data_IF_282430915357
#
_entry.id   IF_282430915357
#
_cell.length_a   1.000
_cell.length_b   1.000
_cell.length_c   1.000
_cell.angle_alpha   90.00
_cell.angle_beta   90.00
_cell.angle_gamma   90.00
#
_symmetry.space_group_name_H-M   'P 1'
#
loop_
_entity.id
_entity.type
_entity.pdbx_description
1 polymer ?
#
# COMPACT_ATOMS: atom_id res chain seq x y z
N UNK A 1 -16.24 -4.94 1.52
CA UNK A 1 -15.20 -3.57 1.85
C UNK A 1 -14.91 -2.81 0.11
N UNK A 2 -15.26 -1.68 0.32
CA UNK A 2 -14.94 -0.50 -0.35
C UNK A 2 -13.84 0.50 -0.02
N UNK A 3 -12.88 0.43 -0.54
CA UNK A 3 -11.54 1.10 -0.74
C UNK A 3 -11.92 2.79 -0.63
N UNK A 4 -11.79 3.45 0.27
CA UNK A 4 -11.64 4.75 0.04
C UNK A 4 -13.01 5.32 -0.64
N UNK A 5 -14.02 4.56 -0.20
CA UNK A 5 -15.45 4.79 -0.61
C UNK A 5 -16.14 5.06 -2.57
N UNK A 6 -14.89 5.11 -2.69
CA UNK A 6 -14.77 4.79 -4.67
C UNK A 6 -14.29 6.13 -4.48
N UNK A 7 -14.37 7.39 -3.77
CA UNK A 7 -13.81 8.89 -4.09
C UNK A 7 -12.88 9.27 -4.95
N UNK A 8 -11.43 7.91 -4.93
CA UNK A 8 -10.31 8.08 -5.29
C UNK A 8 -10.07 7.22 -6.55
N UNK A 9 -9.55 7.29 -7.60
CA UNK A 9 -8.73 6.65 -8.34
C UNK A 9 -7.78 5.51 -7.63
N UNK A 10 -8.11 4.06 -7.38
CA UNK A 10 -6.75 3.66 -7.50
C UNK A 10 -6.27 3.20 -8.68
N UNK A 11 -4.42 3.36 -8.52
CA UNK A 11 -3.77 2.66 -9.59
C UNK A 11 -3.06 1.28 -9.71
N UNK A 12 -2.98 0.73 -8.40
CA UNK A 12 -2.82 -0.72 -8.50
C UNK A 12 -3.40 -1.28 -7.19
N UNK A 13 -3.01 -2.39 -6.95
CA UNK A 13 -3.09 -3.50 -5.86
C UNK A 13 -2.09 -4.39 -6.14
N UNK A 14 -1.76 -5.19 -4.76
CA UNK A 14 -0.82 -5.91 -4.59
C UNK A 14 -0.92 -7.09 -3.55
N UNK A 15 -1.52 -8.37 -3.48
CA UNK A 15 -1.15 -9.00 -1.99
C UNK A 15 0.55 -9.30 -2.03
N UNK A 16 0.49 -9.65 -0.51
CA UNK A 16 2.34 -10.05 0.04
C UNK A 16 1.73 -11.67 -0.41
N UNK A 17 3.15 -12.27 0.05
CA UNK A 17 3.47 -13.60 -0.27
C UNK A 17 2.35 -14.89 -0.15
N UNK A 18 1.99 -14.63 1.37
CA UNK A 18 0.98 -15.19 1.82
C UNK A 18 -0.63 -15.03 1.41
N UNK A 19 -0.61 -14.22 1.33
CA UNK A 19 -2.07 -13.02 0.78
C UNK A 19 -2.99 -12.83 1.92
N UNK A 20 -2.00 -12.89 2.99
CA UNK A 20 -2.20 -12.26 4.78
C UNK A 20 -3.03 -10.98 4.37
N UNK A 21 -1.81 -9.97 3.70
CA UNK A 21 -1.58 -8.60 3.13
C UNK A 21 -2.08 -8.31 2.14
N UNK A 22 -3.15 -7.16 1.76
CA UNK A 22 -3.09 -6.20 0.56
C UNK A 22 -2.75 -4.81 1.04
N UNK A 23 -1.53 -4.43 -0.21
CA UNK A 23 -1.26 -3.41 -0.42
C UNK A 23 -2.42 -2.41 -1.55
N UNK A 24 -2.42 -1.39 -1.29
CA UNK A 24 -3.73 -0.40 -2.43
C UNK A 24 -3.20 0.93 -2.49
N UNK A 25 -2.37 1.05 -4.18
CA UNK A 25 -2.06 2.79 -4.27
C UNK A 25 -3.18 3.70 -4.68
N UNK A 26 -3.30 4.80 -4.60
CA UNK A 26 -4.29 5.61 -5.27
C UNK A 26 -3.76 6.96 -4.62
N UNK A 27 -4.17 8.01 -4.13
CA UNK A 27 -3.64 9.07 -3.48
C UNK A 27 -2.74 8.71 -2.01
N UNK A 28 -3.24 7.85 -1.58
CA UNK A 28 -2.18 7.37 -0.55
C UNK A 28 -2.07 5.89 -0.72
N UNK A 29 -0.83 5.24 -0.30
CA UNK A 29 -0.76 3.43 0.03
C UNK A 29 -1.21 3.31 1.16
N UNK A 30 -2.02 2.17 1.21
CA UNK A 30 -2.90 1.01 2.29
C UNK A 30 -2.21 0.10 2.09
N UNK A 31 -2.25 -0.57 3.58
CA UNK A 31 -1.85 -1.59 3.70
C UNK A 31 -3.00 -2.67 4.47
N UNK A 32 -3.43 -3.34 3.90
CA UNK A 32 -4.64 -3.94 4.53
C UNK A 32 -4.70 -5.28 4.87
N UNK A 33 -5.23 -5.91 6.08
CA UNK A 33 -5.48 -7.42 6.65
C UNK A 33 -6.37 -7.67 6.16
N UNK A 34 -6.25 -9.38 5.42
CA UNK A 34 -6.98 -9.84 4.05
C UNK A 34 -7.63 -10.73 5.76
N UNK A 35 -9.00 -10.59 5.66
CA UNK A 35 -10.15 -11.20 6.41
C UNK A 35 -9.51 -10.62 7.79
N UNK A 36 -10.14 -9.68 8.44
CA UNK A 36 -11.07 -9.44 8.54
C UNK A 36 -11.29 -8.17 7.09
N UNK A 37 -10.67 -7.85 6.34
CA UNK A 37 -10.67 -6.54 5.84
C UNK A 37 -10.76 -5.15 6.35
N UNK A 38 -9.07 -4.98 7.49
CA UNK A 38 -8.88 -3.84 7.87
C UNK A 38 -8.15 -2.83 7.58
N UNK A 39 -7.85 -2.19 7.59
CA UNK A 39 -6.88 -1.34 7.13
C UNK A 39 -5.90 -1.16 8.35
N UNK A 40 -4.63 -1.51 8.09
CA UNK A 40 -3.55 -1.77 9.12
C UNK A 40 -2.54 -0.32 9.64
N UNK A 41 -2.62 0.18 7.68
CA UNK A 41 -1.81 1.51 7.76
C UNK A 41 -2.29 2.20 6.82
N UNK A 42 -2.16 3.58 6.45
CA UNK A 42 -1.98 4.46 5.51
C UNK A 42 -1.12 4.94 5.59
N UNK A 43 -0.05 4.91 4.48
CA UNK A 43 0.82 5.36 4.14
C UNK A 43 0.82 6.98 3.38
N UNK A 44 1.01 8.17 4.01
CA UNK A 44 0.43 9.59 2.92
C UNK A 44 1.56 10.69 2.40
N UNK A 45 2.85 9.79 2.48
CA UNK A 45 4.01 10.45 2.66
C UNK A 45 4.46 10.69 1.14
N UNK A 46 3.98 10.38 -0.20
CA UNK A 46 3.67 10.52 -1.63
C UNK A 46 3.11 12.23 -1.61
N UNK A 47 3.78 12.88 -2.42
CA UNK A 47 3.26 14.59 -2.17
C UNK A 47 2.46 14.12 -3.85
N UNK A 48 2.13 13.21 -4.46
CA UNK A 48 1.68 13.24 -5.66
C UNK A 48 1.26 11.97 -6.08
N UNK A 49 -0.06 11.37 -7.07
CA UNK A 49 -0.89 10.31 -6.82
C UNK A 49 0.78 9.12 -7.25
N UNK A 50 0.11 8.19 -6.20
CA UNK A 50 0.84 6.81 -6.21
C UNK A 50 0.72 5.72 -7.23
N UNK A 51 1.66 5.39 -7.99
CA UNK A 51 1.24 4.76 -9.34
C UNK A 51 1.28 3.38 -9.53
N UNK A 52 2.33 2.51 -8.32
CA UNK A 52 2.35 1.08 -8.21
C UNK A 52 2.42 1.17 -6.95
N UNK A 53 2.59 0.22 -6.02
CA UNK A 53 2.95 -0.30 -5.09
C UNK A 53 3.09 -2.16 -4.90
N UNK A 54 4.00 -2.22 -4.17
CA UNK A 54 4.58 -3.69 -4.27
C UNK A 54 5.32 -4.15 -2.65
N UNK A 55 4.74 -5.46 -2.34
CA UNK A 55 5.27 -5.87 -1.18
C UNK A 55 6.99 -6.57 -1.71
N UNK A 56 7.81 -6.38 -0.62
CA UNK A 56 8.98 -7.04 0.11
C UNK A 56 9.01 -8.38 0.25
N UNK A 57 9.91 -9.04 0.12
CA UNK A 57 9.81 -10.53 0.71
C UNK A 57 9.40 -10.52 1.91
N UNK A 58 8.19 -11.67 2.52
CA UNK A 58 7.96 -12.25 3.63
C UNK A 58 7.06 -10.73 4.33
N UNK A 59 6.14 -10.03 3.27
CA UNK A 59 5.81 -8.56 4.07
C UNK A 59 6.54 -7.93 4.87
N UNK A 60 8.03 -7.82 4.97
CA UNK A 60 8.87 -7.10 5.52
C UNK A 60 9.25 -5.78 5.41
N UNK A 61 8.68 -5.25 4.18
CA UNK A 61 8.87 -4.03 3.67
C UNK A 61 7.50 -3.59 2.55
N UNK A 62 7.05 -2.41 2.16
CA UNK A 62 6.14 -2.09 1.46
C UNK A 62 7.24 -1.37 0.30
N UNK A 63 7.05 -1.25 -1.10
CA UNK A 63 7.31 -0.25 -2.15
C UNK A 63 6.63 0.55 -2.26
N UNK A 64 6.79 1.72 -2.82
CA UNK A 64 5.53 2.40 -3.42
C UNK A 64 6.24 3.58 -4.31
N UNK A 65 5.67 3.96 -5.79
CA UNK A 65 6.38 4.81 -6.70
C UNK A 65 5.28 5.32 -6.93
N UNK A 66 5.52 7.16 -7.55
CA UNK A 66 4.49 7.86 -7.48
C UNK A 66 5.21 9.32 -8.76
N UNK A 67 3.54 9.90 -8.99
CA UNK A 67 4.19 11.31 -9.58
C UNK A 67 4.51 12.34 -9.14
N UNK A 68 5.30 12.27 -7.95
CA UNK A 68 6.23 12.78 -7.13
C UNK A 68 7.52 13.11 -7.58
N UNK A 69 8.03 11.75 -8.48
CA UNK A 69 9.44 11.27 -8.66
C UNK A 69 10.02 10.58 -7.65
N UNK A 70 9.65 9.74 -6.93
CA UNK A 70 10.11 9.35 -5.48
C UNK A 70 9.44 7.70 -5.33
N UNK A 71 10.70 6.98 -5.44
CA UNK A 71 10.48 5.72 -4.83
C UNK A 71 10.50 5.70 -3.25
N UNK A 72 9.56 5.08 -2.40
CA UNK A 72 9.32 4.77 -1.10
C UNK A 72 9.26 3.14 -0.48
N UNK A 73 10.26 3.10 0.31
CA UNK A 73 10.38 1.67 1.14
C UNK A 73 10.31 2.64 2.40
N UNK A 74 8.78 1.19 2.83
CA UNK A 74 8.55 1.33 4.36
C UNK A 74 8.83 0.12 4.59
N UNK A 75 9.82 0.18 5.90
CA UNK A 75 10.12 -1.34 6.54
C UNK A 75 9.42 -1.39 7.77
N UNK A 76 8.72 -2.86 8.31
CA UNK A 76 8.76 -2.69 10.15
C UNK A 76 10.12 -2.90 10.69
N UNK A 77 10.62 -1.75 10.94
CA UNK A 77 11.83 -2.13 12.73
C UNK A 77 10.79 -3.39 13.07
N UNK A 78 11.47 -4.30 12.76
CA UNK A 78 11.04 -5.50 14.14
C UNK A 78 12.10 -5.05 14.87
N UNK A 79 11.42 -4.86 16.33
CA UNK A 79 12.22 -4.83 17.80
C UNK A 79 11.83 -6.39 18.52
#
# INVERSE_FOLDING_TARGET
MTINEGKHTLSGICFDQSGTYLAVAGADVQVIHVKPWTVLSTLTEHKDAVTSVRFGRDAHSVLSVGMDRSLRIYASSQQ
#
